data_IF_267854928791
#
_entry.id   IF_267854928791
#
_cell.length_a   1.000
_cell.length_b   1.000
_cell.length_c   1.000
_cell.angle_alpha   90.00
_cell.angle_beta   90.00
_cell.angle_gamma   90.00
#
_symmetry.space_group_name_H-M   'P 1'
#
loop_
_entity.id
_entity.type
_entity.pdbx_description
1 polymer ?
#
# COMPACT_ATOMS: atom_id res chain seq x y z
N UNK A 1 20.59 -32.72 13.27
CA UNK A 1 19.79 -32.33 12.80
C UNK A 1 20.35 -31.54 11.53
N UNK A 2 19.89 -32.22 10.47
CA UNK A 2 20.08 -31.37 9.51
C UNK A 2 19.10 -30.07 8.88
N UNK A 3 19.76 -29.05 8.98
CA UNK A 3 19.50 -27.84 9.26
C UNK A 3 18.75 -27.21 8.12
N UNK A 4 17.68 -26.61 7.70
CA UNK A 4 17.13 -26.25 6.55
C UNK A 4 18.11 -24.86 6.30
N UNK A 5 17.83 -26.14 4.29
CA UNK A 5 18.85 -25.93 2.99
C UNK A 5 18.61 -24.41 2.15
N UNK A 6 19.47 -23.24 2.25
CA UNK A 6 19.13 -22.06 2.23
C UNK A 6 20.04 -21.74 0.99
N UNK A 7 20.60 -22.23 0.67
CA UNK A 7 21.57 -22.33 -0.75
C UNK A 7 20.95 -22.79 -1.98
N UNK A 8 20.88 -22.64 -2.83
CA UNK A 8 20.47 -22.83 -4.34
C UNK A 8 22.15 -23.99 -4.68
N UNK A 9 21.77 -25.30 -5.24
CA UNK A 9 22.30 -26.31 -5.82
C UNK A 9 22.90 -25.73 -7.43
N UNK A 10 23.51 -26.49 -8.41
CA UNK A 10 24.28 -26.79 -9.49
C UNK A 10 23.15 -27.11 -10.07
N UNK A 11 22.18 -28.57 -9.07
CA UNK A 11 21.08 -29.33 -9.71
C UNK A 11 19.66 -28.13 -9.98
N UNK A 12 19.89 -27.61 -8.94
CA UNK A 12 18.60 -26.31 -9.10
C UNK A 12 18.79 -25.87 -10.04
N UNK A 13 19.39 -24.72 -10.66
CA UNK A 13 20.07 -24.26 -11.06
C UNK A 13 20.12 -24.80 -12.75
N UNK A 14 20.71 -25.99 -13.01
CA UNK A 14 19.86 -27.16 -13.89
C UNK A 14 18.48 -26.94 -14.27
N UNK A 15 18.00 -27.60 -13.78
CA UNK A 15 16.46 -27.88 -13.24
C UNK A 15 16.13 -26.45 -13.64
N UNK A 16 16.42 -25.33 -13.08
CA UNK A 16 15.72 -23.53 -13.60
C UNK A 16 15.65 -23.72 -15.14
N UNK A 17 17.02 -24.36 -15.67
CA UNK A 17 17.06 -23.61 -17.22
C UNK A 17 16.06 -24.41 -17.84
N UNK A 18 15.74 -26.14 -17.70
CA UNK A 18 14.75 -26.52 -17.95
C UNK A 18 13.45 -25.97 -17.88
N UNK A 19 13.03 -25.77 -16.61
CA UNK A 19 12.19 -24.95 -16.23
C UNK A 19 11.58 -23.52 -17.49
N UNK A 20 12.55 -22.78 -17.41
CA UNK A 20 12.48 -21.72 -18.34
C UNK A 20 12.34 -22.13 -19.79
N UNK A 21 13.06 -23.20 -20.33
CA UNK A 21 12.82 -23.49 -21.94
C UNK A 21 11.52 -23.90 -22.25
N UNK A 22 10.73 -24.59 -21.25
CA UNK A 22 9.57 -25.24 -21.25
C UNK A 22 8.73 -24.71 -20.93
N UNK A 23 9.04 -23.29 -20.49
CA UNK A 23 7.47 -22.34 -19.47
C UNK A 23 7.85 -21.12 -20.52
N UNK A 24 8.56 -20.68 -21.61
CA UNK A 24 8.48 -19.35 -21.79
C UNK A 24 7.53 -19.43 -23.00
N UNK A 25 6.39 -18.16 -22.68
CA UNK A 25 5.58 -18.30 -23.69
C UNK A 25 6.17 -17.39 -25.10
N UNK A 26 5.17 -17.39 -26.09
CA UNK A 26 5.86 -16.77 -27.14
C UNK A 26 4.91 -15.31 -27.14
N UNK A 27 5.77 -13.91 -26.87
CA UNK A 27 4.83 -12.71 -26.80
C UNK A 27 3.76 -12.66 -27.98
N UNK A 28 3.71 -13.23 -28.98
CA UNK A 28 2.69 -13.39 -29.98
C UNK A 28 1.55 -13.38 -29.76
N UNK A 29 1.37 -14.83 -28.98
CA UNK A 29 0.15 -15.43 -28.50
C UNK A 29 -0.73 -14.70 -27.53
N UNK A 30 -0.36 -13.75 -27.23
CA UNK A 30 -1.30 -12.60 -26.07
C UNK A 30 -1.82 -12.28 -27.01
N UNK A 31 -1.26 -11.53 -28.12
CA UNK A 31 -2.16 -10.54 -29.45
C UNK A 31 -2.88 -11.69 -30.35
N UNK A 32 -2.66 -12.91 -30.42
CA UNK A 32 -3.33 -13.92 -31.09
C UNK A 32 -4.72 -14.35 -30.68
N UNK A 33 -4.77 -14.41 -28.84
CA UNK A 33 -5.78 -14.72 -28.23
C UNK A 33 -6.26 -13.96 -27.26
N UNK A 34 -6.30 -12.05 -27.95
CA UNK A 34 -6.56 -11.14 -27.11
C UNK A 34 -6.55 -10.88 -25.57
N UNK A 35 -5.10 -11.83 -25.36
CA UNK A 35 -5.03 -11.52 -23.77
C UNK A 35 -4.59 -10.20 -23.08
N UNK A 36 -5.71 -9.91 -21.98
CA UNK A 36 -5.61 -8.49 -21.60
C UNK A 36 -4.25 -8.66 -20.01
N UNK A 37 -3.33 -8.56 -20.67
CA UNK A 37 -2.13 -8.72 -19.61
C UNK A 37 -1.99 -7.71 -18.41
N UNK A 38 -2.14 -8.36 -17.12
CA UNK A 38 -1.94 -7.88 -15.94
C UNK A 38 -3.56 -6.98 -16.16
N UNK A 39 -4.80 -7.65 -16.43
CA UNK A 39 -6.01 -7.23 -16.80
C UNK A 39 -6.10 -6.14 -17.57
N UNK A 40 -5.40 -5.82 -18.22
CA UNK A 40 -5.03 -4.04 -18.88
C UNK A 40 -5.33 -4.70 -20.50
N UNK A 41 -6.37 -3.54 -21.07
CA UNK A 41 -6.22 -3.21 -23.10
C UNK A 41 -4.68 -2.62 -23.06
N UNK A 42 -4.46 -2.81 -24.20
CA UNK A 42 -3.40 -1.61 -25.30
C UNK A 42 -3.30 -0.37 -24.67
N UNK A 43 -4.13 -0.02 -24.61
CA UNK A 43 -4.67 1.32 -24.37
C UNK A 43 -4.36 2.07 -22.91
N UNK A 44 -4.51 0.83 -21.89
CA UNK A 44 -3.83 0.88 -20.65
C UNK A 44 -5.59 1.05 -19.88
N UNK A 45 -6.73 0.95 -20.61
CA UNK A 45 -7.63 0.55 -20.11
C UNK A 45 -8.31 -0.66 -19.28
N UNK A 46 -8.11 -0.47 -18.08
CA UNK A 46 -8.61 -2.15 -17.13
C UNK A 46 -9.58 -3.00 -17.62
N UNK A 47 -9.68 -3.96 -17.33
CA UNK A 47 -10.70 -4.87 -17.64
C UNK A 47 -11.90 -4.43 -16.63
N UNK A 48 -13.25 -4.40 -16.64
CA UNK A 48 -13.67 -4.10 -15.62
C UNK A 48 -14.49 -6.00 -15.24
N UNK A 49 -13.56 -5.98 -13.84
CA UNK A 49 -13.75 -7.43 -12.88
C UNK A 49 -15.04 -7.16 -12.28
N UNK A 50 -15.82 -6.33 -11.66
CA UNK A 50 -16.20 -6.21 -10.42
C UNK A 50 -17.20 -4.80 -10.69
N UNK A 51 -18.41 -5.16 -9.49
CA UNK A 51 -18.80 -3.54 -9.04
C UNK A 51 -18.50 -3.43 -7.57
N UNK A 52 -18.23 -1.80 -7.70
CA UNK A 52 -18.36 -1.62 -6.25
C UNK A 52 -18.77 -0.67 -5.57
N UNK A 53 -19.63 -0.01 -4.36
CA UNK A 53 -19.77 1.04 -3.65
C UNK A 53 -18.54 1.69 -2.95
N UNK A 54 -17.38 1.05 -2.25
CA UNK A 54 -16.89 1.62 -1.54
C UNK A 54 -16.28 2.89 -2.14
N UNK A 55 -15.46 2.58 -3.32
CA UNK A 55 -14.88 3.93 -4.11
C UNK A 55 -14.64 4.18 -5.68
N UNK A 56 -14.63 5.54 -6.29
CA UNK A 56 -14.79 5.59 -6.94
C UNK A 56 -13.64 6.21 -7.67
N UNK A 57 -12.84 6.02 -9.03
CA UNK A 57 -11.09 6.48 -9.13
C UNK A 57 -11.33 7.16 -10.78
N UNK A 58 -11.52 8.79 -10.88
CA UNK A 58 -11.27 9.14 -12.34
C UNK A 58 -10.62 9.62 -12.92
N UNK A 59 -10.27 9.58 -13.87
CA UNK A 59 -9.25 10.37 -14.82
C UNK A 59 -9.60 10.97 -15.81
N UNK A 60 -10.64 10.47 -16.64
CA UNK A 60 -11.29 10.73 -17.43
C UNK A 60 -12.27 11.65 -17.54
N UNK A 61 -12.87 12.21 -18.38
CA UNK A 61 -14.18 12.56 -19.00
C UNK A 61 -14.74 12.34 -19.90
N UNK A 62 -15.99 12.54 -20.45
CA UNK A 62 -16.88 12.28 -21.83
C UNK A 62 -16.66 13.49 -22.39
N UNK A 63 -16.51 14.04 -23.17
CA UNK A 63 -16.59 15.25 -23.61
C UNK A 63 -16.82 14.95 -25.55
N UNK A 64 -18.21 15.69 -25.65
CA UNK A 64 -18.47 15.29 -27.04
C UNK A 64 -18.29 13.72 -27.73
N UNK A 65 -18.64 13.02 -26.88
CA UNK A 65 -18.68 11.23 -26.91
C UNK A 65 -17.12 11.12 -26.89
N UNK A 66 -16.46 11.64 -26.56
CA UNK A 66 -14.91 10.90 -27.04
C UNK A 66 -14.30 11.42 -24.88
N UNK A 67 -13.70 10.01 -25.07
CA UNK A 67 -13.10 10.19 -23.55
C UNK A 67 -11.85 11.11 -23.78
N UNK A 68 -11.86 12.04 -22.86
CA UNK A 68 -10.53 12.72 -22.69
C UNK A 68 -10.00 12.76 -21.31
N UNK A 69 -8.54 12.85 -21.20
CA UNK A 69 -7.83 12.97 -19.36
C UNK A 69 -8.64 14.30 -19.10
N UNK A 70 -8.67 13.82 -17.69
CA UNK A 70 -9.09 15.05 -16.68
C UNK A 70 -7.98 15.13 -15.43
N UNK A 71 -8.19 15.83 -14.50
CA UNK A 71 -7.87 15.91 -13.28
C UNK A 71 -8.22 14.39 -11.87
N UNK A 72 -7.30 14.05 -11.47
CA UNK A 72 -7.46 13.01 -10.89
C UNK A 72 -9.09 13.04 -9.79
N UNK A 73 -9.66 12.43 -9.87
CA UNK A 73 -10.88 12.50 -8.37
C UNK A 73 -10.75 10.97 -7.73
N UNK A 74 -10.55 11.16 -6.79
CA UNK A 74 -11.32 10.40 -6.13
C UNK A 74 -12.39 10.35 -4.82
N UNK A 75 -13.01 8.92 -5.02
CA UNK A 75 -14.19 9.57 -4.18
C UNK A 75 -14.22 7.91 -2.82
N UNK A 76 -14.94 8.80 -1.88
CA UNK A 76 -15.02 7.18 -0.57
C UNK A 76 -16.88 7.18 -0.53
N UNK A 77 -16.97 6.13 -0.69
CA UNK A 77 -18.71 6.06 -0.71
C UNK A 77 -19.38 7.33 -1.19
N UNK A 78 -18.90 8.11 -2.32
CA UNK A 78 -19.31 8.93 -3.04
C UNK A 78 -18.90 10.62 -2.57
N UNK A 79 -18.42 10.41 -1.64
CA UNK A 79 -17.35 11.58 -1.03
C UNK A 79 -16.12 11.55 -1.65
N UNK A 80 -15.63 13.03 -1.93
CA UNK A 80 -14.78 13.84 -2.78
C UNK A 80 -13.54 13.29 -1.23
N UNK A 81 -12.52 13.04 -1.71
CA UNK A 81 -11.17 12.87 -0.95
C UNK A 81 -10.86 14.63 -0.19
N UNK A 82 -11.32 15.39 -1.31
CA UNK A 82 -10.52 16.83 -1.12
C UNK A 82 -11.81 17.38 -0.19
N UNK A 83 -13.30 16.73 -0.19
CA UNK A 83 -13.96 17.44 1.22
C UNK A 83 -13.92 17.02 2.43
N UNK A 84 -13.79 15.68 1.98
CA UNK A 84 -13.59 14.76 3.24
C UNK A 84 -12.49 15.51 3.79
N UNK A 85 -11.18 15.23 3.61
CA UNK A 85 -9.95 16.09 4.36
C UNK A 85 -10.37 17.16 4.82
N UNK A 86 -10.56 18.18 3.93
CA UNK A 86 -10.75 19.65 4.72
C UNK A 86 -12.03 19.57 5.30
N UNK A 87 -13.01 18.64 5.61
CA UNK A 87 -13.87 18.68 6.86
C UNK A 87 -13.36 18.85 8.12
N UNK A 88 -12.71 17.25 8.23
CA UNK A 88 -12.78 17.21 9.42
C UNK A 88 -11.21 18.57 10.02
N UNK A 89 -10.52 18.49 8.73
CA UNK A 89 -9.11 19.07 8.99
C UNK A 89 -9.51 20.97 9.37
N UNK A 90 -10.81 21.24 9.06
CA UNK A 90 -10.92 22.50 9.52
C UNK A 90 -11.72 22.52 11.36
N UNK A 91 -12.15 21.30 11.36
CA UNK A 91 -12.55 21.13 12.58
C UNK A 91 -11.59 20.68 13.71
N UNK A 92 -10.21 20.66 13.14
CA UNK A 92 -9.44 20.10 14.03
C UNK A 92 -9.41 18.74 14.53
N UNK A 93 -10.22 17.91 13.85
CA UNK A 93 -10.42 16.72 14.33
C UNK A 93 -9.22 15.60 13.57
N UNK A 94 -9.50 14.53 14.23
CA UNK A 94 -8.52 13.26 13.13
C UNK A 94 -9.56 12.24 12.46
N UNK A 95 -9.20 12.52 10.95
CA UNK A 95 -10.26 11.54 9.81
C UNK A 95 -10.21 10.23 10.09
N UNK A 96 -9.37 9.75 10.73
CA UNK A 96 -9.09 8.00 10.54
C UNK A 96 -10.32 7.24 10.58
N UNK A 97 -10.66 7.42 12.18
CA UNK A 97 -12.14 7.01 12.55
C UNK A 97 -13.26 6.84 11.88
N UNK A 98 -13.52 8.65 11.46
CA UNK A 98 -14.42 8.98 10.75
C UNK A 98 -14.21 8.39 9.04
N UNK A 99 -13.31 7.96 8.54
CA UNK A 99 -13.43 7.69 6.89
C UNK A 99 -13.41 5.87 7.14
N UNK A 100 -13.23 5.79 8.68
CA UNK A 100 -13.33 4.22 8.93
C UNK A 100 -14.65 3.39 9.14
N UNK A 101 -15.37 4.46 9.52
CA UNK A 101 -17.17 4.43 9.46
C UNK A 101 -17.37 4.26 8.51
N UNK A 102 -17.13 5.92 7.35
CA UNK A 102 -18.14 6.01 6.14
C UNK A 102 -18.04 4.98 5.23
N UNK A 103 -16.46 3.96 5.24
CA UNK A 103 -16.18 2.66 4.33
C UNK A 103 -17.19 2.17 4.63
N UNK A 104 -16.66 1.64 5.94
CA UNK A 104 -17.17 0.09 6.53
C UNK A 104 -18.88 0.37 6.10
N UNK A 105 -19.66 1.27 6.42
CA UNK A 105 -20.98 1.57 6.70
C UNK A 105 -21.71 2.32 5.68
N UNK A 106 -20.84 3.14 5.18
CA UNK A 106 -21.42 3.24 4.07
C UNK A 106 -22.05 4.97 3.95
N UNK A 107 -22.16 5.09 5.09
CA UNK A 107 -22.20 6.69 5.33
C UNK A 107 -21.45 7.63 6.58
N UNK A 108 -21.45 8.58 6.74
CA UNK A 108 -21.04 9.72 7.80
C UNK A 108 -21.82 9.49 9.07
N UNK A 109 -20.93 9.44 10.21
CA UNK A 109 -21.47 9.25 11.38
C UNK A 109 -21.57 10.57 11.86
N UNK A 110 -22.71 9.95 12.48
CA UNK A 110 -23.10 11.84 13.43
C UNK A 110 -21.98 11.81 14.81
N UNK A 111 -22.09 12.96 15.64
CA UNK A 111 -21.33 12.96 16.54
C UNK A 111 -21.19 12.21 17.32
N UNK A 112 -22.31 11.63 17.70
CA UNK A 112 -22.79 10.55 18.94
C UNK A 112 -22.56 9.44 17.84
N UNK A 113 -22.40 8.91 16.71
CA UNK A 113 -21.91 7.76 16.49
C UNK A 113 -20.32 7.07 15.95
N UNK A 114 -20.07 8.45 15.91
CA UNK A 114 -18.36 8.95 16.04
C UNK A 114 -17.59 8.51 17.17
N UNK A 115 -18.47 9.29 18.57
CA UNK A 115 -17.86 8.94 19.72
C UNK A 115 -18.20 7.14 20.04
N UNK A 116 -19.15 6.81 19.67
CA UNK A 116 -19.61 5.48 20.01
C UNK A 116 -18.64 4.12 19.29
N UNK A 117 -18.34 4.67 17.99
CA UNK A 117 -17.40 3.80 17.04
C UNK A 117 -16.17 4.24 17.48
N UNK A 118 -15.41 5.29 18.27
CA UNK A 118 -14.10 5.63 18.31
C UNK A 118 -13.75 4.52 20.13
N UNK A 119 -15.12 4.41 20.65
CA UNK A 119 -15.43 3.69 22.28
C UNK A 119 -14.93 2.16 21.72
N UNK A 120 -15.65 1.88 20.64
CA UNK A 120 -15.89 0.50 20.40
C UNK A 120 -13.78 -0.04 19.59
N UNK A 121 -13.55 0.89 18.60
CA UNK A 121 -12.45 0.40 18.36
C UNK A 121 -11.23 0.63 19.13
N UNK A 122 -11.47 1.45 20.10
CA UNK A 122 -10.43 1.65 21.35
C UNK A 122 -10.41 0.26 22.04
N UNK A 123 -11.49 -0.56 22.40
CA UNK A 123 -11.29 -1.53 23.38
C UNK A 123 -11.63 -2.60 22.19
N UNK A 124 -11.48 -2.56 20.98
CA UNK A 124 -10.81 -3.69 20.27
C UNK A 124 -9.02 -3.25 20.47
N UNK A 125 -8.24 -2.76 20.81
CA UNK A 125 -6.55 -2.47 20.98
C UNK A 125 -6.29 -2.82 22.16
N UNK A 126 -6.34 -4.82 21.58
CA UNK A 126 -5.34 -5.44 23.04
C UNK A 126 -5.01 -6.62 21.60
N UNK A 127 -4.09 -7.16 22.28
CA UNK A 127 -3.28 -8.45 21.89
C UNK A 127 -3.63 -9.85 22.63
N UNK A 128 -3.68 -11.18 22.65
CA UNK A 128 -4.01 -12.29 23.30
C UNK A 128 -2.65 -12.14 24.35
N UNK A 129 -3.01 -12.80 25.34
CA UNK A 129 -1.91 -12.93 26.96
C UNK A 129 -0.28 -13.44 26.21
N UNK A 130 0.40 -12.84 25.99
CA UNK A 130 1.89 -12.86 25.90
C UNK A 130 1.83 -13.24 24.19
N UNK A 131 0.83 -12.91 23.53
CA UNK A 131 1.50 -12.75 22.04
C UNK A 131 2.76 -12.17 21.34
N UNK A 132 2.50 -11.15 22.04
CA UNK A 132 3.54 -10.46 21.74
C UNK A 132 5.66 -10.82 21.83
N UNK A 133 5.12 -11.98 23.01
CA UNK A 133 6.38 -12.61 23.88
C UNK A 133 6.78 -13.48 22.67
N UNK A 134 5.52 -13.98 22.16
CA UNK A 134 5.96 -15.69 21.45
C UNK A 134 5.23 -15.79 20.21
N UNK A 135 4.84 -14.82 19.66
CA UNK A 135 4.84 -14.45 18.37
C UNK A 135 5.46 -13.81 17.44
N UNK A 136 5.27 -12.15 17.51
CA UNK A 136 5.99 -11.17 17.58
C UNK A 136 7.95 -11.25 18.00
N UNK A 137 8.34 -11.49 18.98
CA UNK A 137 9.28 -11.11 19.54
C UNK A 137 10.22 -12.72 19.33
N UNK A 138 9.56 -13.84 18.58
CA UNK A 138 10.06 -15.46 19.07
C UNK A 138 11.09 -15.04 17.30
N UNK A 139 10.77 -14.65 16.61
CA UNK A 139 11.50 -14.55 15.39
C UNK A 139 11.49 -13.14 14.80
N UNK A 140 11.96 -12.32 15.10
CA UNK A 140 12.31 -10.82 14.67
C UNK A 140 12.91 -10.92 13.43
N UNK A 141 12.54 -10.04 12.30
CA UNK A 141 12.79 -9.90 10.91
C UNK A 141 12.80 -8.43 10.43
N UNK A 142 13.72 -7.93 9.47
CA UNK A 142 13.87 -6.67 9.06
C UNK A 142 12.80 -6.60 8.07
N UNK A 143 11.93 -7.56 7.56
CA UNK A 143 11.01 -7.35 7.31
C UNK A 143 9.56 -7.41 7.69
N UNK A 144 8.85 -6.33 8.23
CA UNK A 144 7.92 -6.16 8.92
C UNK A 144 6.58 -6.31 8.37
N UNK A 145 6.14 -6.19 6.94
CA UNK A 145 5.09 -6.98 6.39
C UNK A 145 4.81 -8.44 6.83
N UNK A 146 6.18 -9.84 6.70
CA UNK A 146 6.13 -10.72 7.11
C UNK A 146 5.75 -10.97 8.05
N UNK A 147 6.31 -9.97 9.04
CA UNK A 147 5.97 -10.19 10.64
C UNK A 147 4.36 -9.77 10.77
N UNK A 148 4.20 -8.81 10.20
CA UNK A 148 2.41 -8.96 10.01
C UNK A 148 1.85 -9.60 9.68
N UNK A 149 1.90 -10.36 8.34
CA UNK A 149 1.44 -11.38 8.04
C UNK A 149 1.40 -12.64 8.52
N UNK A 150 2.54 -12.88 9.11
CA UNK A 150 2.63 -14.36 10.20
C UNK A 150 1.74 -14.05 11.57
N UNK A 151 1.68 -12.57 12.07
CA UNK A 151 1.23 -12.50 13.27
C UNK A 151 -0.87 -11.90 12.85
N UNK A 152 -0.93 -12.14 11.78
CA UNK A 152 -2.33 -11.66 11.60
C UNK A 152 -2.79 -13.51 11.22
N UNK A 153 -2.04 -14.22 10.57
CA UNK A 153 -2.32 -15.70 10.40
C UNK A 153 -2.18 -16.40 11.75
N UNK A 154 -1.37 -16.11 12.97
CA UNK A 154 -1.31 -16.49 13.90
C UNK A 154 -2.61 -16.19 14.58
N UNK A 155 -3.62 -14.92 14.71
CA UNK A 155 -4.30 -14.60 15.67
C UNK A 155 -5.76 -15.16 15.07
N UNK A 156 -5.68 -16.21 13.98
CA UNK A 156 -6.59 -17.33 13.50
C UNK A 156 -6.75 -17.92 15.12
N UNK A 157 -5.28 -19.12 15.15
CA UNK A 157 -5.71 -19.94 16.60
C UNK A 157 -6.29 -19.16 17.75
N UNK A 158 -6.67 -18.09 18.07
CA UNK A 158 -6.65 -17.24 19.02
C UNK A 158 -8.18 -17.16 19.16
N UNK A 159 -8.82 -17.11 18.28
CA UNK A 159 -10.30 -16.87 17.57
C UNK A 159 -11.37 -18.46 17.84
N UNK A 160 -12.07 -18.37 17.97
CA UNK A 160 -12.61 -19.70 18.21
C UNK A 160 -13.44 -19.50 17.44
N UNK A 161 -14.09 -18.55 16.73
CA UNK A 161 -14.68 -18.28 15.76
C UNK A 161 -14.48 -17.81 14.24
N UNK A 162 -13.01 -18.58 14.53
CA UNK A 162 -12.25 -17.78 12.92
C UNK A 162 -12.28 -18.15 11.13
N UNK A 163 -13.38 -19.38 11.24
CA UNK A 163 -14.24 -19.72 10.27
C UNK A 163 -15.76 -19.32 10.15
N UNK A 164 -16.07 -18.66 10.77
CA UNK A 164 -17.44 -17.88 10.99
C UNK A 164 -17.44 -17.15 9.70
N UNK A 165 -17.95 -17.03 8.72
CA UNK A 165 -18.13 -16.11 7.48
C UNK A 165 -19.50 -15.53 7.90
N UNK A 166 -19.79 -15.46 8.74
CA UNK A 166 -20.87 -14.61 9.19
C UNK A 166 -20.93 -13.13 9.10
N UNK A 167 -21.43 -12.59 8.60
CA UNK A 167 -21.53 -10.88 8.32
C UNK A 167 -21.09 -9.87 9.51
N UNK A 168 -21.85 -10.69 11.00
CA UNK A 168 -21.49 -10.04 12.41
C UNK A 168 -20.18 -10.48 12.52
N UNK A 169 -19.65 -11.39 12.31
CA UNK A 169 -18.55 -12.16 13.00
C UNK A 169 -17.60 -11.60 12.16
N UNK A 170 -17.43 -11.52 10.93
CA UNK A 170 -16.66 -10.93 9.80
C UNK A 170 -16.40 -9.24 10.14
N UNK A 171 -17.47 -8.76 10.27
CA UNK A 171 -17.52 -7.07 10.78
C UNK A 171 -16.72 -7.68 12.24
N UNK A 172 -16.63 -8.08 13.18
CA UNK A 172 -15.75 -8.33 14.55
C UNK A 172 -14.55 -8.32 14.17
N UNK A 173 -14.30 -9.11 13.09
CA UNK A 173 -12.82 -9.55 12.86
C UNK A 173 -12.05 -8.47 12.65
N UNK A 174 -12.59 -7.64 11.67
CA UNK A 174 -12.03 -6.93 10.77
C UNK A 174 -11.80 -5.69 11.30
N UNK A 175 -12.53 -4.91 12.59
CA UNK A 175 -12.50 -4.69 13.42
C UNK A 175 -11.38 -4.66 14.62
N UNK A 176 -11.14 -5.69 14.88
CA UNK A 176 -10.16 -6.25 15.53
C UNK A 176 -9.24 -5.97 14.91
N UNK A 177 -8.92 -6.78 13.85
CA UNK A 177 -7.88 -6.39 13.25
C UNK A 177 -7.31 -5.11 12.60
N UNK A 178 -8.09 -3.97 12.57
CA UNK A 178 -8.18 -2.60 12.03
C UNK A 178 -7.44 -2.29 13.07
N UNK A 179 -7.69 -2.51 14.72
CA UNK A 179 -7.53 -1.85 15.86
C UNK A 179 -6.05 -2.51 16.09
N UNK A 180 -5.71 -3.58 15.91
CA UNK A 180 -4.10 -4.29 16.49
C UNK A 180 -3.57 -4.01 15.37
N UNK A 181 -3.53 -3.44 13.85
CA UNK A 181 -2.59 -3.22 13.21
C UNK A 181 -1.32 -2.14 13.44
N UNK A 182 -1.47 -1.34 14.21
CA UNK A 182 -1.01 -0.32 14.33
C UNK A 182 -0.07 -1.23 15.52
N UNK A 183 -0.62 -2.35 16.61
CA UNK A 183 0.14 -2.54 17.89
C UNK A 183 1.30 -3.43 17.12
N UNK A 184 0.82 -4.47 15.91
CA UNK A 184 1.44 -5.76 15.24
C UNK A 184 2.76 -4.93 14.81
N UNK A 185 2.58 -4.10 13.71
CA UNK A 185 3.75 -3.21 13.01
C UNK A 185 4.26 -2.28 13.87
N UNK A 186 3.91 -1.88 14.72
CA UNK A 186 5.35 -0.95 15.98
C UNK A 186 5.71 -1.83 16.55
N UNK A 187 5.43 -2.74 17.44
CA UNK A 187 6.00 -3.92 17.94
C UNK A 187 7.22 -5.13 17.22
N UNK A 188 6.62 -5.10 16.16
CA UNK A 188 7.27 -5.73 14.98
C UNK A 188 8.35 -5.16 14.90
N UNK A 189 8.14 -3.94 14.66
CA UNK A 189 9.24 -2.65 14.76
C UNK A 189 10.56 -2.64 15.51
N UNK A 190 10.10 -2.84 17.11
CA UNK A 190 10.30 -2.85 18.19
C UNK A 190 11.37 -4.07 18.75
N UNK A 191 10.52 -5.36 18.28
CA UNK A 191 11.52 -6.65 18.10
C UNK A 191 12.60 -6.72 17.28
N UNK A 192 12.70 -5.86 16.19
CA UNK A 192 13.45 -6.40 14.76
C UNK A 192 14.91 -4.90 15.59
N UNK A 193 14.50 -4.14 16.03
CA UNK A 193 15.48 -3.01 16.63
C UNK A 193 16.14 -3.33 17.84
N UNK A 194 15.64 -3.90 18.79
CA UNK A 194 15.90 -4.91 19.49
C UNK A 194 17.01 -5.98 19.58
N UNK A 195 16.35 -7.00 19.19
CA UNK A 195 17.08 -8.34 18.59
C UNK A 195 17.98 -8.30 17.57
N UNK A 196 17.90 -7.59 16.59
CA UNK A 196 18.93 -7.44 15.23
C UNK A 196 19.71 -6.25 15.25
N UNK A 197 18.84 -5.25 15.58
CA UNK A 197 20.01 -3.85 15.49
C UNK A 197 20.71 -3.67 17.08
N UNK A 198 20.26 -4.57 17.93
CA UNK A 198 20.77 -3.96 19.51
C UNK A 198 20.88 -3.36 19.94
N UNK A 199 19.32 -2.17 19.90
CA UNK A 199 18.51 -1.42 20.50
C UNK A 199 17.68 -1.63 21.65
N UNK A 200 17.33 -0.73 22.31
CA UNK A 200 17.00 -0.81 23.42
C UNK A 200 15.25 -1.39 23.33
N UNK A 201 14.83 -1.99 23.94
CA UNK A 201 13.29 -2.47 23.54
C UNK A 201 12.44 -1.38 24.43
N UNK A 202 11.39 -1.30 23.59
CA UNK A 202 10.14 -0.08 24.05
C UNK A 202 9.12 -0.89 23.37
N UNK A 203 8.23 -1.12 24.73
CA UNK A 203 6.76 -2.14 24.53
C UNK A 203 6.00 -0.78 25.17
N UNK A 204 5.13 0.02 24.35
CA UNK A 204 4.54 1.42 25.12
C UNK A 204 2.67 0.48 24.73
N UNK A 205 1.68 0.62 25.44
CA UNK A 205 0.68 0.07 25.10
C UNK A 205 -0.02 1.33 24.49
N UNK A 206 -0.93 1.32 24.08
CA UNK A 206 -1.88 2.28 23.34
C UNK A 206 -2.92 2.84 24.66
N UNK A 207 -2.86 4.01 24.40
CA UNK A 207 -4.12 4.80 25.38
C UNK A 207 -5.44 4.94 24.49
N UNK A 208 -6.16 4.71 25.16
CA UNK A 208 -7.87 4.33 24.66
C UNK A 208 -8.44 5.31 24.19
N UNK A 209 -7.71 6.92 24.62
CA UNK A 209 -8.40 8.29 24.52
C UNK A 209 -7.80 8.61 23.37
N UNK A 210 -6.60 7.88 22.63
CA UNK A 210 -5.95 8.89 21.64
C UNK A 210 -6.42 8.37 20.31
N UNK A 211 -6.29 9.16 18.96
CA UNK A 211 -6.61 8.67 18.04
C UNK A 211 -5.53 7.44 17.41
N UNK A 212 -5.90 6.60 16.35
CA UNK A 212 -4.93 5.51 15.38
C UNK A 212 -3.49 6.99 15.37
N UNK A 213 -3.52 7.47 14.85
CA UNK A 213 -2.45 8.12 14.63
C UNK A 213 -1.53 8.37 15.73
N UNK A 214 -2.11 9.41 16.98
CA UNK A 214 -0.96 9.15 18.15
C UNK A 214 -0.97 8.38 18.87
N UNK A 215 -1.08 7.28 18.70
CA UNK A 215 -1.06 5.76 19.46
C UNK A 215 0.68 5.40 17.81
N UNK A 216 0.64 5.40 16.94
CA UNK A 216 1.45 4.79 16.36
C UNK A 216 2.68 5.84 16.73
N UNK A 217 2.47 6.70 16.63
CA UNK A 217 3.62 7.86 17.13
C UNK A 217 4.11 7.68 18.82
N UNK A 218 3.42 8.05 19.30
CA UNK A 218 3.07 7.09 21.20
C UNK A 218 3.85 5.59 21.49
N UNK A 219 3.47 4.92 20.63
CA UNK A 219 4.12 3.12 21.02
C UNK A 219 5.37 2.95 20.23
N UNK A 220 5.20 4.30 18.99
CA UNK A 220 6.78 3.99 18.14
C UNK A 220 8.28 4.84 19.09
N UNK A 221 7.79 6.22 19.76
CA UNK A 221 8.75 7.02 20.07
C UNK A 221 8.92 6.62 21.51
N UNK A 222 10.52 6.53 22.11
CA UNK A 222 10.59 5.95 23.14
C UNK A 222 10.15 7.18 24.19
N UNK A 223 10.07 8.41 24.12
CA UNK A 223 9.80 9.18 25.42
C UNK A 223 8.12 9.38 24.69
N UNK A 224 7.55 8.78 24.09
CA UNK A 224 6.00 8.93 23.71
C UNK A 224 6.19 10.60 23.39
N UNK A 225 6.55 11.07 23.32
CA UNK A 225 6.15 12.71 22.64
C UNK A 225 6.24 12.80 21.01
N UNK A 226 4.99 13.76 20.98
CA UNK A 226 4.73 14.01 19.70
C UNK A 226 4.01 15.30 19.47
N UNK A 227 4.41 16.05 18.02
CA UNK A 227 3.41 17.32 17.99
C UNK A 227 1.89 17.05 17.50
N UNK A 228 1.36 18.14 17.74
CA UNK A 228 0.22 18.10 17.21
C UNK A 228 -0.36 17.82 15.68
N UNK A 229 0.74 18.90 15.41
CA UNK A 229 1.26 18.73 13.40
C UNK A 229 1.81 17.09 13.07
N UNK A 230 2.38 16.97 13.77
CA UNK A 230 2.95 15.37 13.51
C UNK A 230 1.95 14.38 13.41
N UNK A 231 0.82 14.29 14.32
CA UNK A 231 -0.23 13.25 14.48
C UNK A 231 -1.21 13.81 13.51
N UNK A 232 -1.63 14.92 13.23
CA UNK A 232 -2.32 15.32 12.64
C UNK A 232 -2.32 15.10 11.04
N UNK A 233 -0.89 15.08 10.53
CA UNK A 233 -0.41 14.80 9.07
C UNK A 233 -0.29 13.25 9.02
N UNK A 234 0.12 12.56 10.13
CA UNK A 234 0.45 10.96 10.12
C UNK A 234 -1.36 10.58 9.62
N UNK A 235 -2.64 11.32 10.26
CA UNK A 235 -3.96 10.60 10.92
C UNK A 235 -3.96 10.61 9.23
N UNK A 236 -3.82 12.06 8.60
CA UNK A 236 -4.25 12.14 6.89
C UNK A 236 -3.38 11.21 5.74
N UNK A 237 -2.29 11.20 6.19
CA UNK A 237 -1.55 10.13 5.90
C UNK A 237 -2.61 8.86 5.64
N UNK A 238 -2.73 8.41 6.44
CA UNK A 238 -3.45 7.25 6.67
C UNK A 238 -4.99 7.30 5.88
N UNK A 239 -5.68 8.23 5.61
CA UNK A 239 -6.96 8.93 5.62
C UNK A 239 -6.35 8.20 3.62
N UNK A 240 -5.45 9.01 3.42
CA UNK A 240 -5.14 8.58 1.94
C UNK A 240 -4.74 7.62 1.60
N UNK A 241 -4.34 6.62 2.01
CA UNK A 241 -4.14 5.41 1.66
C UNK A 241 -5.16 4.65 1.86
N UNK A 242 -6.04 4.78 2.52
CA UNK A 242 -7.26 3.67 3.06
C UNK A 242 -7.63 2.59 2.11
N UNK A 243 -7.94 3.73 0.89
CA UNK A 243 -9.29 2.85 -0.48
C UNK A 243 -8.34 3.76 -1.73
N UNK A 244 -8.61 2.81 -2.19
CA UNK A 244 -8.07 2.92 -4.41
C UNK A 244 -8.56 2.00 -5.05
N UNK A 245 -9.85 1.72 -4.99
CA UNK A 245 -10.86 0.86 -6.05
C UNK A 245 -10.19 -0.82 -5.85
N UNK A 246 -11.48 -0.96 -6.11
CA UNK A 246 -11.47 -2.42 -5.96
C UNK A 246 -10.38 -3.55 -7.07
N UNK A 247 -10.40 -2.88 -8.14
CA UNK A 247 -8.96 -3.53 -8.82
C UNK A 247 -7.57 -3.16 -8.60
N UNK A 248 -7.59 -2.40 -7.26
CA UNK A 248 -5.80 -2.36 -6.49
C UNK A 248 -5.57 -4.32 -6.35
N UNK A 249 -4.07 -3.82 -6.77
CA UNK A 249 -3.99 -5.21 -6.65
C UNK A 249 -4.11 -6.25 -5.17
N UNK A 250 -3.62 -5.73 -3.83
CA UNK A 250 -4.23 -6.38 -2.63
C UNK A 250 -5.57 -6.50 -2.65
N UNK A 251 -6.52 -5.50 -2.93
CA UNK A 251 -7.76 -5.06 -3.06
C UNK A 251 -8.93 -6.22 -4.03
N UNK A 252 -7.74 -6.29 -5.03
CA UNK A 252 -8.84 -7.46 -5.55
C UNK A 252 -8.08 -8.98 -5.06
N UNK A 253 -6.90 -9.10 -4.62
CA UNK A 253 -6.79 -10.24 -4.14
C UNK A 253 -7.75 -10.97 -2.72
N UNK A 254 -8.10 -9.79 -1.59
CA UNK A 254 -8.89 -9.82 -1.24
C UNK A 254 -10.49 -10.19 -1.43
N UNK A 255 -11.07 -9.89 -2.45
CA UNK A 255 -11.83 -10.14 -3.45
C UNK A 255 -12.00 -11.65 -4.16
N UNK A 256 -10.71 -11.67 -4.65
CA UNK A 256 -10.17 -13.12 -4.72
C UNK A 256 -10.46 -14.27 -3.90
N UNK A 257 -9.70 -14.14 -2.76
CA UNK A 257 -9.55 -14.47 -1.91
C UNK A 257 -10.87 -15.10 -0.91
N UNK A 258 -11.53 -13.89 -0.35
CA UNK A 258 -13.13 -14.01 -0.34
C UNK A 258 -14.02 -14.50 -0.59
N UNK A 259 -13.97 -14.64 -2.36
CA UNK A 259 -15.13 -15.55 -2.96
C UNK A 259 -15.09 -16.80 -3.16
N UNK A 260 -14.00 -17.24 -2.34
CA UNK A 260 -13.28 -18.52 -2.33
C UNK A 260 -14.27 -19.40 -1.01
N UNK A 261 -14.59 -18.44 0.00
CA UNK A 261 -15.27 -18.99 1.65
C UNK A 261 -14.18 -18.52 2.39
N UNK A 262 -13.15 -18.62 2.25
CA UNK A 262 -12.48 -18.71 3.41
C UNK A 262 -12.22 -17.42 4.35
N UNK A 263 -12.11 -17.77 5.82
CA UNK A 263 -11.77 -17.14 6.99
C UNK A 263 -11.12 -15.51 6.37
N UNK A 264 -11.47 -14.94 7.83
CA UNK A 264 -10.71 -13.35 7.18
C UNK A 264 -9.12 -12.95 7.84
N UNK A 265 -8.50 -14.21 8.60
CA UNK A 265 -7.37 -13.94 8.48
C UNK A 265 -6.50 -14.05 7.33
N UNK A 266 -6.85 -15.35 6.54
CA UNK A 266 -6.34 -15.71 5.44
C UNK A 266 -7.08 -14.50 4.40
N UNK A 267 -7.49 -14.30 4.48
CA UNK A 267 -7.35 -13.31 3.09
C UNK A 267 -7.06 -11.88 3.80
N UNK A 268 -6.98 -11.51 4.89
CA UNK A 268 -6.19 -10.65 5.16
C UNK A 268 -4.69 -10.34 4.74
N UNK A 269 -4.27 -11.59 5.32
CA UNK A 269 -2.53 -12.56 4.88
C UNK A 269 -2.40 -12.39 3.43
N UNK A 270 -3.26 -12.98 2.63
CA UNK A 270 -2.55 -12.72 1.12
C UNK A 270 -2.95 -10.97 0.87
N UNK A 271 -3.97 -10.47 1.11
CA UNK A 271 -3.29 -9.17 0.86
C UNK A 271 -2.06 -8.28 1.23
N UNK A 272 -1.92 -9.00 2.44
CA UNK A 272 -0.46 -8.28 3.36
C UNK A 272 0.55 -8.70 2.01
N UNK A 273 0.34 -9.83 1.63
CA UNK A 273 1.24 -10.52 0.66
C UNK A 273 1.41 -10.19 -0.81
N UNK A 274 0.31 -9.62 -1.38
CA UNK A 274 0.14 -8.69 -2.51
C UNK A 274 1.01 -7.42 -2.37
N UNK A 275 0.69 -6.50 -0.67
CA UNK A 275 1.12 -5.31 -0.63
C UNK A 275 2.79 -5.23 -0.53
N UNK A 276 2.77 -6.45 0.06
CA UNK A 276 4.40 -6.61 0.54
C UNK A 276 5.16 -6.44 -0.96
N UNK A 277 4.45 -6.70 -1.91
CA UNK A 277 5.12 -6.72 -3.34
C UNK A 277 6.26 -5.36 -3.47
N UNK A 278 7.41 -5.33 -4.14
CA UNK A 278 7.71 -4.22 -4.51
C UNK A 278 7.09 -3.24 -5.68
N UNK A 279 6.49 -3.80 -6.43
CA UNK A 279 5.52 -3.21 -7.97
C UNK A 279 4.58 -2.56 -6.69
N UNK A 280 4.02 -2.45 -5.94
CA UNK A 280 2.73 -2.89 -4.74
C UNK A 280 3.01 -1.32 -4.02
N UNK A 281 3.47 -1.53 -2.74
CA UNK A 281 3.79 -1.03 -1.64
C UNK A 281 5.03 -0.91 -1.41
N UNK A 282 5.77 -0.71 -2.17
CA UNK A 282 7.19 -0.85 -1.60
C UNK A 282 7.78 0.79 -2.57
N UNK A 283 6.87 1.52 -3.31
CA UNK A 283 7.22 2.59 -3.99
C UNK A 283 7.95 3.93 -3.16
N UNK A 284 7.42 4.26 -1.98
CA UNK A 284 7.69 5.47 -1.46
C UNK A 284 8.98 5.39 -0.93
N UNK A 285 9.57 4.15 -0.33
CA UNK A 285 11.02 3.75 0.02
C UNK A 285 11.45 4.13 -1.02
N UNK A 286 11.58 3.49 -2.47
CA UNK A 286 12.37 3.71 -3.59
C UNK A 286 12.46 5.29 -3.96
N UNK A 287 11.18 5.83 -3.86
CA UNK A 287 11.23 7.83 -3.98
C UNK A 287 12.57 8.11 -3.07
N UNK A 288 12.45 7.79 -1.76
CA UNK A 288 13.38 8.10 -0.60
C UNK A 288 14.57 8.11 -1.16
N UNK A 289 14.82 6.19 -1.17
CA UNK A 289 16.07 5.87 -1.67
C UNK A 289 16.88 7.01 -2.83
N UNK A 290 16.14 7.26 -3.48
CA UNK A 290 16.25 8.18 -5.01
C UNK A 290 16.77 9.56 -4.79
N UNK A 291 15.73 9.96 -4.30
CA UNK A 291 16.41 11.70 -3.69
C UNK A 291 17.18 11.63 -2.75
N UNK A 292 17.75 10.31 -1.95
CA UNK A 292 18.61 10.61 -0.79
C UNK A 292 20.33 10.10 -1.90
N UNK A 293 20.08 9.56 -2.93
CA UNK A 293 21.44 9.76 -3.91
C UNK A 293 21.13 10.80 -4.38
N UNK A 294 20.41 11.31 -5.38
CA UNK A 294 20.27 12.70 -6.04
C UNK A 294 21.07 13.61 -4.95
N UNK A 295 20.91 13.90 -3.88
CA UNK A 295 20.92 14.61 -2.50
C UNK A 295 23.21 14.44 -2.17
N UNK A 296 23.16 13.53 -3.16
CA UNK A 296 24.95 12.89 -2.90
C UNK A 296 25.48 13.51 -4.60
N UNK A 297 24.58 12.96 -6.05
CA UNK A 297 25.09 13.31 -6.81
C UNK A 297 24.73 14.97 -7.54
N UNK A 298 23.88 15.51 -7.28
CA UNK A 298 23.70 17.12 -7.33
C UNK A 298 24.21 17.71 -6.46
N UNK A 299 25.09 18.70 -7.04
CA UNK A 299 25.84 19.57 -6.00
C UNK A 299 24.95 20.69 -5.35
N UNK A 300 24.48 21.45 -6.50
CA UNK A 300 23.19 22.68 -6.29
C UNK A 300 21.86 22.19 -6.44
N UNK A 301 21.14 21.81 -5.38
CA UNK A 301 19.76 21.71 -5.43
C UNK A 301 19.07 22.41 -5.82
N UNK A 302 19.00 23.62 -6.45
CA UNK A 302 18.41 24.74 -6.72
C UNK A 302 18.81 25.44 -8.22
N UNK A 303 19.50 24.35 -8.92
CA UNK A 303 20.06 24.70 -9.98
C UNK A 303 19.08 23.70 -10.67
N UNK A 304 18.08 23.95 -11.80
CA UNK A 304 17.16 23.20 -12.53
C UNK A 304 18.00 22.52 -13.56
N UNK A 305 19.06 22.60 -14.23
CA UNK A 305 19.71 22.05 -15.25
C UNK A 305 20.39 20.97 -14.32
N UNK A 306 21.49 20.60 -13.19
CA UNK A 306 22.02 19.84 -12.76
C UNK A 306 21.05 18.68 -11.95
N UNK A 307 19.75 19.15 -11.48
CA UNK A 307 18.84 18.09 -11.43
C UNK A 307 17.99 17.29 -12.59
N UNK A 308 17.59 18.11 -13.26
CA UNK A 308 16.97 17.67 -14.65
C UNK A 308 17.99 16.71 -15.33
N UNK A 309 19.74 17.09 -15.36
CA UNK A 309 20.74 15.54 -16.11
C UNK A 309 20.53 15.08 -15.32
N UNK A 310 20.31 14.85 -13.68
CA UNK A 310 20.06 13.76 -12.95
C UNK A 310 18.77 12.81 -13.14
N UNK A 311 17.65 13.77 -13.48
CA UNK A 311 16.43 12.60 -13.61
C UNK A 311 16.67 12.28 -15.37
N UNK A 312 17.40 12.94 -16.53
CA UNK A 312 17.78 11.84 -17.24
C UNK A 312 18.36 11.20 -17.23
N UNK A 313 19.31 10.91 -16.40
CA UNK A 313 20.94 9.95 -16.25
C UNK A 313 19.85 8.44 -15.36
N UNK A 314 18.95 8.88 -15.23
CA UNK A 314 17.85 7.76 -14.40
C UNK A 314 17.19 7.32 -15.02
N UNK A 315 17.01 7.75 -16.41
CA UNK A 315 15.91 7.40 -17.68
C UNK A 315 16.39 6.65 -18.41
N UNK A 316 17.86 7.29 -18.24
CA UNK A 316 18.62 6.65 -19.43
C UNK A 316 19.85 4.68 -18.63
N UNK A 317 18.92 4.56 -17.34
CA UNK A 317 19.88 3.76 -16.23
C UNK A 317 21.40 4.01 -15.73
N UNK A 318 21.57 5.16 -15.98
CA UNK A 318 22.83 5.62 -15.41
C UNK A 318 22.95 5.80 -14.03
N UNK A 319 22.04 6.24 -13.29
CA UNK A 319 22.29 6.20 -12.27
C UNK A 319 21.06 5.70 -11.28
N UNK A 320 21.50 5.69 -9.63
CA UNK A 320 20.78 5.24 -8.67
C UNK A 320 20.65 3.63 -8.75
N UNK A 321 19.51 3.24 -9.12
CA UNK A 321 19.16 1.45 -9.00
C UNK A 321 19.28 1.24 -10.67
N UNK A 322 19.60 2.25 -11.82
CA UNK A 322 19.38 1.50 -13.17
C UNK A 322 18.48 0.80 -13.71
N UNK A 323 17.06 1.05 -13.33
CA UNK A 323 16.14 0.76 -13.52
C UNK A 323 15.38 1.70 -14.76
N UNK A 324 15.50 2.80 -14.79
CA UNK A 324 14.91 3.59 -15.48
C UNK A 324 13.98 4.27 -15.33
N UNK A 325 13.83 4.63 -14.22
CA UNK A 325 12.71 5.01 -13.72
C UNK A 325 12.70 6.44 -12.75
N UNK A 326 11.66 7.51 -12.64
CA UNK A 326 11.97 8.34 -11.84
C UNK A 326 10.54 8.04 -11.08
N UNK A 327 10.69 7.43 -9.71
CA UNK A 327 10.05 6.81 -8.82
C UNK A 327 9.28 7.93 -8.61
N UNK A 328 7.85 7.27 -7.81
CA UNK A 328 6.83 8.57 -7.36
C UNK A 328 6.32 9.48 -8.54
N UNK A 329 6.53 8.89 -9.95
CA UNK A 329 6.29 9.61 -11.05
C UNK A 329 5.57 8.64 -12.40
N UNK A 330 4.21 9.09 -12.19
CA UNK A 330 3.31 8.33 -13.04
C UNK A 330 2.46 7.73 -12.14
N UNK A 331 1.08 7.06 -12.43
CA UNK A 331 -0.07 6.24 -12.13
C UNK A 331 -0.57 5.76 -12.89
N UNK A 332 -1.50 4.14 -12.85
CA UNK A 332 -1.84 3.42 -13.25
C UNK A 332 -2.70 3.71 -14.16
N UNK A 333 -3.64 4.63 -13.22
CA UNK A 333 -5.15 5.39 -13.26
C UNK A 333 -4.72 7.24 -13.72
N UNK A 334 -3.98 7.97 -13.34
CA UNK A 334 -4.11 9.16 -13.15
C UNK A 334 -2.43 9.96 -14.25
N UNK A 335 -3.16 10.77 -14.80
CA UNK A 335 -2.35 10.87 -15.75
C UNK A 335 -1.96 12.41 -15.79
N UNK A 336 -2.78 13.46 -14.74
CA UNK A 336 -2.04 14.82 -15.10
C UNK A 336 -2.21 15.36 -13.76
N UNK A 337 -3.50 14.88 -12.91
CA UNK A 337 -3.01 14.41 -11.11
C UNK A 337 -3.34 13.64 -10.32
N UNK A 338 -3.18 13.62 -9.16
CA UNK A 338 -3.50 12.34 -7.87
C UNK A 338 -3.76 13.17 -7.00
N UNK A 339 -5.23 13.39 -6.68
CA UNK A 339 -5.52 14.19 -5.69
C UNK A 339 -5.19 14.08 -4.43
N UNK A 340 -4.37 12.75 -3.80
CA UNK A 340 -3.89 12.31 -2.58
C UNK A 340 -2.56 13.64 -2.54
N UNK A 341 -2.11 13.16 -3.38
CA UNK A 341 -0.16 14.09 -4.12
C UNK A 341 -0.85 15.32 -3.74
N UNK A 342 -1.51 16.04 -4.44
CA UNK A 342 -2.23 17.44 -3.91
C UNK A 342 -2.47 17.67 -2.86
N UNK A 343 -3.25 17.07 -1.74
CA UNK A 343 -3.77 17.00 -0.44
C UNK A 343 -2.30 17.10 0.41
N UNK A 344 -1.15 15.85 0.43
CA UNK A 344 -0.20 15.95 0.99
C UNK A 344 0.81 17.38 0.75
N UNK A 345 0.70 18.11 -0.29
CA UNK A 345 1.54 18.73 -0.76
C UNK A 345 1.06 19.96 0.15
N UNK A 346 -0.06 20.44 -0.06
CA UNK A 346 0.18 21.57 1.04
C UNK A 346 0.14 21.70 2.53
N UNK A 347 0.44 19.89 3.12
CA UNK A 347 0.87 19.88 4.51
C UNK A 347 2.11 19.68 4.31
N UNK A 348 3.00 18.81 3.54
CA UNK A 348 4.27 18.84 3.55
C UNK A 348 4.95 19.76 3.98
N UNK A 349 4.61 21.46 3.23
CA UNK A 349 5.42 22.14 3.38
C UNK A 349 4.95 22.58 4.83
N UNK A 350 4.43 23.00 5.63
CA UNK A 350 4.31 23.15 6.52
C UNK A 350 5.01 22.31 7.72
N UNK A 351 5.17 21.42 7.52
CA UNK A 351 6.10 20.11 8.44
C UNK A 351 6.87 20.22 8.25
N UNK A 352 7.27 20.63 6.80
CA UNK A 352 9.12 21.12 6.54
C UNK A 352 9.69 21.86 6.90
N UNK A 353 8.89 23.38 6.87
CA UNK A 353 9.35 24.21 7.87
C UNK A 353 9.41 24.13 9.52
N UNK A 354 8.64 23.38 10.24
CA UNK A 354 8.39 22.76 11.72
C UNK A 354 10.58 21.71 11.44
N UNK A 355 10.04 21.25 10.76
CA UNK A 355 11.55 20.46 10.87
C UNK A 355 12.73 20.83 10.30
N UNK A 356 12.64 22.57 9.77
CA UNK A 356 13.75 22.75 8.94
C UNK A 356 14.34 22.22 8.01
N UNK A 357 13.60 21.78 6.99
CA UNK A 357 13.19 20.63 6.20
C UNK A 357 12.98 21.53 4.45
N UNK A 358 12.95 22.82 4.63
CA UNK A 358 12.80 23.87 3.65
C UNK A 358 13.13 23.67 2.12
N UNK A 359 14.75 23.50 2.47
CA UNK A 359 15.67 23.17 1.33
C UNK A 359 15.06 21.04 0.26
N UNK A 360 14.66 20.74 1.53
CA UNK A 360 14.23 19.42 1.09
C UNK A 360 12.88 19.30 0.22
N UNK A 361 12.10 20.20 0.66
CA UNK A 361 10.75 20.45 0.55
C UNK A 361 11.23 21.30 -1.06
N UNK A 362 11.75 22.15 -1.29
CA UNK A 362 12.13 23.02 -2.50
C UNK A 362 12.74 21.94 -3.81
N UNK A 363 13.48 20.80 -3.23
CA UNK A 363 13.90 19.99 -4.31
C UNK A 363 12.95 19.06 -4.58
N UNK A 364 11.82 18.58 -3.60
CA UNK A 364 11.21 17.65 -4.13
C UNK A 364 10.15 18.72 -4.91
N UNK A 365 9.39 19.53 -4.69
CA UNK A 365 8.85 20.78 -5.30
C UNK A 365 9.53 20.73 -7.03
N UNK A 366 10.57 20.72 -7.00
CA UNK A 366 11.59 21.21 -8.26
C UNK A 366 11.49 19.61 -9.02
N UNK A 367 11.85 18.26 -8.91
CA UNK A 367 11.60 17.54 -9.67
C UNK A 367 10.37 17.15 -9.87
N UNK A 368 9.48 17.53 -9.21
CA UNK A 368 8.15 17.11 -8.99
C UNK A 368 7.51 18.41 -10.83
N UNK A 369 7.92 19.50 -10.87
CA UNK A 369 7.41 20.36 -12.03
C UNK A 369 8.70 20.04 -13.11
N UNK A 370 10.01 18.72 -13.14
CA UNK A 370 10.54 18.78 -14.16
C UNK A 370 10.56 17.70 -14.64
N UNK A 371 10.43 16.66 -13.35
CA UNK A 371 10.53 14.67 -13.88
C UNK A 371 8.79 14.94 -15.45
N UNK A 372 7.62 15.28 -14.94
CA UNK A 372 6.60 15.22 -15.91
C UNK A 372 7.09 15.61 -17.57
N UNK A 373 7.93 17.11 -17.73
CA UNK A 373 9.06 17.59 -18.83
C UNK A 373 10.01 16.30 -19.38
N UNK A 374 10.77 15.94 -18.77
CA UNK A 374 11.85 15.34 -18.92
C UNK A 374 11.13 14.37 -19.62
N UNK A 375 10.73 12.66 -18.56
CA UNK A 375 9.79 11.87 -18.56
C UNK A 375 8.81 12.02 -20.43
N UNK A 376 8.24 12.72 -20.65
CA UNK A 376 7.37 13.31 -22.01
C UNK A 376 8.67 13.32 -22.84
N UNK A 377 9.38 14.35 -22.89
CA UNK A 377 10.47 14.44 -24.27
C UNK A 377 11.25 13.19 -24.25
N UNK A 378 11.45 12.63 -23.35
CA UNK A 378 12.74 10.99 -23.45
C UNK A 378 11.75 9.93 -23.54
N UNK A 379 10.53 10.10 -23.35
CA UNK A 379 9.58 8.91 -23.94
C UNK A 379 8.63 8.45 -24.55
N UNK A 380 8.39 10.26 -25.57
CA UNK A 380 7.11 10.40 -26.37
C UNK A 380 6.36 10.15 -25.26
N UNK A 381 5.78 10.53 -24.04
CA UNK A 381 3.98 10.20 -23.67
C UNK A 381 3.83 11.42 -23.90
N UNK A 382 2.56 11.63 -24.71
CA UNK A 382 2.01 12.86 -24.32
C UNK A 382 0.38 12.78 -23.63
N UNK A 383 0.64 11.48 -22.68
CA UNK A 383 -1.09 11.94 -21.88
C UNK A 383 -0.82 12.22 -20.70
N UNK A 384 0.43 13.00 -20.17
CA UNK A 384 0.76 13.81 -19.04
C UNK A 384 1.18 12.44 -17.69
N UNK A 385 1.90 12.89 -17.03
CA UNK A 385 2.51 12.52 -16.02
C UNK A 385 2.47 13.15 -14.78
N UNK A 386 2.42 12.57 -13.68
CA UNK A 386 2.13 13.44 -12.84
C UNK A 386 2.49 12.56 -11.07
N UNK A 387 3.32 13.46 -10.58
CA UNK A 387 3.44 12.75 -9.19
C UNK A 387 2.46 11.66 -8.42
N UNK A 388 2.45 11.00 -7.65
CA UNK A 388 1.70 10.14 -7.04
C UNK A 388 1.71 9.64 -5.95
N UNK A 389 0.82 9.31 -4.58
CA UNK A 389 0.63 9.80 -3.48
C UNK A 389 1.52 9.29 -2.88
N UNK A 390 3.06 8.05 -3.42
CA UNK A 390 3.89 8.16 -2.77
C UNK A 390 5.47 8.82 -2.83
N UNK A 391 5.37 9.72 -3.89
CA UNK A 391 6.15 10.94 -4.21
C UNK A 391 6.56 11.35 -2.68
N UNK A 392 5.48 11.68 -2.28
CA UNK A 392 4.98 12.67 -1.01
C UNK A 392 4.99 11.90 0.30
N UNK A 393 4.55 10.83 0.18
CA UNK A 393 4.33 10.27 1.73
C UNK A 393 5.82 9.32 2.42
N UNK A 394 6.61 9.08 1.60
CA UNK A 394 8.03 8.74 2.16
C UNK A 394 8.60 9.88 2.75
N UNK A 395 8.77 11.39 2.01
CA UNK A 395 9.45 12.21 2.56
C UNK A 395 7.89 12.96 4.16
N UNK A 396 7.22 12.74 4.00
CA UNK A 396 6.28 12.61 4.88
C UNK A 396 6.83 11.83 6.50
N UNK A 397 6.82 10.51 5.84
CA UNK A 397 7.27 9.62 7.10
C UNK A 397 8.38 9.95 7.51
N UNK A 398 9.66 10.11 6.63
CA UNK A 398 10.91 10.54 7.01
C UNK A 398 11.39 12.17 7.47
N UNK A 399 10.22 12.84 7.79
CA UNK A 399 10.14 13.92 8.85
C UNK A 399 9.43 13.47 9.76
N UNK A 400 8.60 12.69 10.16
CA UNK A 400 8.17 12.26 11.12
C UNK A 400 9.04 11.58 12.35
N UNK A 401 9.87 11.22 11.36
CA UNK A 401 11.01 10.14 12.06
C UNK A 401 10.79 8.39 11.84
N UNK A 402 9.73 8.32 10.93
CA UNK A 402 9.57 6.92 10.91
C UNK A 402 10.80 6.24 10.17
N UNK A 403 11.01 4.94 10.92
CA UNK A 403 12.20 4.07 10.21
C UNK A 403 11.18 3.64 8.92
N UNK A 404 12.24 3.30 7.82
CA UNK A 404 11.74 2.91 6.33
C UNK A 404 11.47 1.26 6.62
N UNK A 405 11.54 0.85 7.73
CA UNK A 405 11.35 -0.15 7.85
C UNK A 405 9.64 -0.20 8.01
N UNK A 406 9.13 0.89 8.55
CA UNK A 406 7.54 1.33 8.78
C UNK A 406 6.70 1.76 7.33
N UNK A 407 7.06 2.18 6.70
CA UNK A 407 6.72 2.74 5.77
C UNK A 407 5.57 1.87 5.36
N UNK A 408 5.80 0.86 4.55
CA UNK A 408 5.16 -0.42 3.75
C UNK A 408 3.65 -0.63 5.28
N UNK A 409 4.40 -1.10 6.31
CA UNK A 409 3.29 -1.02 7.16
C UNK A 409 2.36 -0.15 7.99
N UNK A 410 3.00 1.39 7.37
CA UNK A 410 1.89 2.22 7.61
C UNK A 410 0.67 2.17 6.53
N UNK A 411 1.38 1.77 5.11
CA UNK A 411 0.36 1.45 4.20
C UNK A 411 -0.63 0.67 4.66
N UNK A 412 -0.14 -0.36 5.28
CA UNK A 412 -1.03 -1.67 5.34
C UNK A 412 -2.04 -1.19 6.32
N UNK A 413 -1.48 -0.36 7.50
CA UNK A 413 -2.31 0.30 8.91
C UNK A 413 -3.55 0.98 7.92
N UNK A 414 -3.63 1.82 7.03
CA UNK A 414 -4.64 2.41 6.56
C UNK A 414 -5.40 1.57 5.52
N UNK A 415 -4.49 0.73 4.83
CA UNK A 415 -5.61 -0.30 3.86
C UNK A 415 -6.27 -1.10 4.27
N UNK A 416 -5.63 -2.02 5.10
CA UNK A 416 -7.05 -2.46 6.26
C UNK A 416 -8.30 -2.38 6.33
N UNK A 417 -8.09 -1.28 6.24
CA UNK A 417 -10.01 -0.74 6.12
C UNK A 417 -10.41 -0.93 4.73
N UNK A 418 -9.75 -0.54 3.63
CA UNK A 418 -10.07 -0.80 2.56
C UNK A 418 -10.32 -1.79 1.80
N UNK A 419 -9.59 -2.98 2.93
CA UNK A 419 -9.83 -4.04 2.55
C UNK A 419 -11.04 -5.34 3.50
N UNK A 420 -11.01 -4.49 4.27
CA UNK A 420 -12.28 -4.87 5.20
C UNK A 420 -13.61 -4.26 5.09
N UNK A 421 -13.84 -3.35 4.10
CA UNK A 421 -14.79 -2.93 3.27
C UNK A 421 -14.98 -3.58 2.03
N UNK A 422 -13.97 -3.75 1.51
CA UNK A 422 -14.33 -4.82 -0.15
C UNK A 422 -14.84 -6.09 0.29
N UNK A 423 -13.92 -6.96 1.62
CA UNK A 423 -14.54 -8.34 1.91
C UNK A 423 -15.89 -8.49 2.53
N UNK A 424 -16.46 -7.75 3.32
CA UNK A 424 -17.93 -7.33 3.79
C UNK A 424 -18.70 -6.97 2.70
N UNK A 425 -18.45 -6.56 1.82
CA UNK A 425 -19.03 -5.86 0.40
C UNK A 425 -19.10 -7.15 -1.01
N UNK A 426 -18.07 -7.87 -0.88
CA UNK A 426 -18.20 -9.71 -1.07
C UNK A 426 -18.90 -10.20 -0.71
N UNK A 427 -18.99 -10.34 0.58
CA UNK A 427 -19.69 -11.58 1.07
C UNK A 427 -21.34 -11.35 1.37
N UNK A 428 -21.91 -9.73 1.23
CA UNK A 428 -23.18 -9.09 1.22
C UNK A 428 -23.38 -9.56 -0.43
N UNK A 429 -22.42 -9.72 -1.41
CA UNK A 429 -23.33 -9.32 -2.90
C UNK A 429 -22.56 -11.15 -3.30
N UNK A 430 -22.12 -11.80 -2.57
CA UNK A 430 -21.30 -13.14 -3.63
C UNK A 430 -22.19 -13.94 -3.88
N UNK A 431 -21.95 -14.51 -5.12
CA UNK A 431 -23.04 -15.61 -5.55
C UNK A 431 -21.89 -16.91 -6.31
N UNK A 432 -20.89 -16.42 -6.58
CA UNK A 432 -19.57 -17.04 -7.59
C UNK A 432 -18.10 -16.99 -6.93
N UNK A 433 -17.04 -17.71 -7.58
CA UNK A 433 -16.07 -18.16 -7.16
C UNK A 433 -15.42 -17.17 -8.50
N UNK A 434 -14.96 -16.23 -8.17
CA UNK A 434 -13.72 -15.55 -8.60
C UNK A 434 -12.90 -16.46 -9.75
N UNK A 435 -13.35 -16.78 -10.85
CA UNK A 435 -12.31 -17.80 -11.33
C UNK A 435 -12.08 -17.03 -13.38
N UNK A 436 -11.29 -17.28 -13.36
CA UNK A 436 -11.02 -16.29 -14.98
C UNK A 436 -10.45 -17.25 -16.00
N UNK A 437 -10.64 -17.28 -17.19
CA UNK A 437 -10.48 -18.50 -17.79
C UNK A 437 -8.69 -18.44 -18.05
N UNK A 438 -8.35 -19.35 -18.50
CA UNK A 438 -7.09 -19.54 -18.86
C UNK A 438 -6.44 -20.47 -20.17
N UNK A 439 -6.21 -19.78 -21.24
CA UNK A 439 -6.03 -20.97 -22.26
C UNK A 439 -4.75 -20.92 -22.30
N UNK A 440 -4.44 -22.88 -22.67
CA UNK A 440 -3.58 -23.59 -23.09
C UNK A 440 -2.86 -23.05 -24.49
N UNK A 441 -1.56 -23.08 -24.43
CA UNK A 441 -0.83 -23.23 -25.44
C UNK A 441 -0.10 -24.40 -25.80
N UNK A 442 0.52 -25.41 -24.80
CA UNK A 442 0.71 -26.46 -24.85
C UNK A 442 -0.04 -27.34 -25.71
N UNK A 443 0.22 -27.91 -27.08
CA UNK A 443 -0.03 -29.15 -27.69
C UNK A 443 -0.77 -30.57 -27.15
N UNK A 444 -1.55 -31.56 -26.73
CA UNK A 444 -1.63 -32.56 -26.39
C UNK A 444 -0.60 -33.26 -26.57
N UNK A 445 0.33 -34.42 -25.59
CA UNK A 445 1.16 -35.24 -25.70
C UNK A 445 0.88 -36.79 -25.29
N UNK A 446 1.31 -37.59 -25.90
CA UNK A 446 0.94 -38.79 -25.32
C UNK A 446 2.03 -39.63 -24.24
N UNK A 447 1.15 -40.08 -23.24
CA UNK A 447 3.01 -40.19 -21.97
C UNK A 447 3.24 -41.51 -22.59
N UNK A 448 4.30 -41.43 -22.18
CA UNK A 448 5.63 -42.38 -22.62
C UNK A 448 5.83 -42.87 -21.41
N UNK A 449 6.08 -44.38 -21.16
CA UNK A 449 6.92 -45.02 -20.05
C UNK A 449 8.19 -44.72 -19.94
N UNK A 450 8.60 -44.71 -18.71
CA UNK A 450 9.86 -43.80 -18.12
C UNK A 450 10.95 -44.15 -18.83
N UNK A 451 11.10 -45.71 -19.73
CA UNK A 451 11.85 -46.35 -20.44
C UNK A 451 12.45 -45.55 -21.83
N UNK A 452 11.01 -45.06 -21.76
CA UNK A 452 10.80 -44.82 -23.52
C UNK A 452 11.18 -42.96 -23.49
N UNK A 453 11.46 -42.53 -22.65
CA UNK A 453 11.50 -41.09 -22.64
C UNK A 453 13.04 -40.45 -23.02
#
# INVERSE_FOLDING_TARGET
MAGFKLKVTPEMESLTQVCVENSKMDPSLYGKYDVKRGLRDVNGKGVLAGLTQISSICSTDVVDGKTVPCEGRLYYRGYDIHELTQGFLREQRFGFEEVTYLLLFGKLPNEKELADFKVLLAGQRSLPKNFVRDVIMKAPTKDMMNTLSRSVLTLYAYDHNADDTSLPNVLRQCLNLISVFPMLSVYSYQAYNHYIKGKSLYIHNPDPKLSVAENILLMLRPDMQYTQLEATILDLALVLHMEHGGGNNSTFTTHVVTSSGTDTYSAVAAALGSLKGPKHGGANIKVVQMFKDMKKQVKDWTDEEEVGAYLRALLHKEAFDKKGLIYGMGHAVYSISDPRAEIFKGFVQKLAHEKGKDKDFALYSMVEQLAPKIIGEERHIYKGVSANVDFYSGFVYSMLDLPTELFTPMFAIARIVGWSAHRMEELINMDKIIRPAYKTVKKEEIYRPLEER
#
